data_IF_460989657493
#
_entry.id   IF_460989657493
#
_cell.length_a   1.000
_cell.length_b   1.000
_cell.length_c   1.000
_cell.angle_alpha   90.00
_cell.angle_beta   90.00
_cell.angle_gamma   90.00
#
_symmetry.space_group_name_H-M   'P 1'
#
loop_
_entity.id
_entity.type
_entity.pdbx_description
1 polymer ?
#
# COMPACT_ATOMS: atom_id res chain seq x y z
N UNK A 1 -21.46 28.12 5.00
CA UNK A 1 -20.88 26.93 5.64
C UNK A 1 -21.08 25.03 5.23
N UNK A 2 -22.71 25.25 5.15
CA UNK A 2 -23.03 24.02 4.71
C UNK A 2 -23.02 23.66 3.61
N UNK A 3 -22.81 23.64 2.16
CA UNK A 3 -21.78 23.50 1.00
C UNK A 3 -20.28 22.85 1.33
N UNK A 4 -19.67 24.12 2.11
CA UNK A 4 -18.20 22.94 2.31
C UNK A 4 -18.19 21.91 2.91
N UNK A 5 -18.98 21.65 4.03
CA UNK A 5 -18.78 20.43 4.75
C UNK A 5 -19.21 19.37 3.63
N UNK A 6 -20.40 19.78 3.08
CA UNK A 6 -20.94 18.85 1.75
C UNK A 6 -19.82 18.02 0.63
N UNK A 7 -19.08 18.95 0.47
CA UNK A 7 -18.01 18.87 -0.47
C UNK A 7 -17.12 18.18 0.35
N UNK A 8 -17.00 18.61 1.41
CA UNK A 8 -15.73 17.43 1.94
C UNK A 8 -16.14 16.16 2.28
N UNK A 9 -17.42 15.61 2.82
CA UNK A 9 -18.11 14.43 2.49
C UNK A 9 -18.15 13.30 1.18
N UNK A 10 -18.05 14.44 0.49
CA UNK A 10 -18.28 13.43 -1.17
C UNK A 10 -16.78 13.17 -1.04
N UNK A 11 -15.73 14.31 -0.95
CA UNK A 11 -14.82 14.14 -1.45
C UNK A 11 -13.29 12.75 -0.39
N UNK A 12 -14.29 12.83 0.80
CA UNK A 12 -13.24 11.94 1.82
C UNK A 12 -14.35 10.17 1.31
N UNK A 13 -15.26 10.47 0.33
CA UNK A 13 -15.97 8.72 0.17
C UNK A 13 -15.65 8.53 -1.63
N UNK A 14 -14.69 9.10 -2.12
CA UNK A 14 -14.39 8.97 -3.65
C UNK A 14 -13.38 8.90 -3.83
N UNK A 15 -12.29 9.89 -2.37
CA UNK A 15 -10.48 9.43 -2.88
C UNK A 15 -9.70 8.29 -3.42
N UNK A 16 -10.22 7.09 -1.96
CA UNK A 16 -10.02 6.06 -2.72
C UNK A 16 -10.35 5.18 -3.36
N UNK A 17 -12.13 5.12 -4.10
CA UNK A 17 -12.28 4.72 -5.38
C UNK A 17 -11.58 5.32 -6.26
N UNK A 18 -11.43 6.50 -6.50
CA UNK A 18 -10.97 6.85 -7.80
C UNK A 18 -8.95 6.63 -7.70
N UNK A 19 -8.71 7.15 -6.95
CA UNK A 19 -7.29 6.38 -7.00
C UNK A 19 -6.96 4.76 -7.03
N UNK A 20 -7.85 3.88 -6.51
CA UNK A 20 -7.75 2.71 -6.65
C UNK A 20 -8.19 2.17 -8.35
N UNK A 21 -8.98 3.34 -9.05
CA UNK A 21 -9.18 3.04 -10.90
C UNK A 21 -7.97 3.80 -11.43
N UNK A 22 -7.61 4.56 -10.99
CA UNK A 22 -6.05 4.85 -11.33
C UNK A 22 -5.14 4.22 -11.34
N UNK A 23 -4.44 3.44 -10.08
CA UNK A 23 -3.73 2.53 -9.81
C UNK A 23 -3.73 0.96 -10.61
N UNK A 24 -5.47 0.74 -10.50
CA UNK A 24 -5.69 -0.16 -11.50
C UNK A 24 -5.23 -0.47 -12.84
N UNK A 25 -5.36 1.17 -13.62
CA UNK A 25 -5.52 1.22 -14.99
C UNK A 25 -3.77 1.45 -15.44
N UNK A 26 -3.25 2.15 -14.59
CA UNK A 26 -1.91 1.90 -14.82
C UNK A 26 -1.20 1.01 -14.77
N UNK A 27 -1.43 0.00 -13.82
CA UNK A 27 -1.07 -1.61 -13.76
C UNK A 27 -1.68 -2.51 -15.12
N UNK A 28 -2.88 -2.15 -15.29
CA UNK A 28 -2.98 -3.15 -16.21
C UNK A 28 -2.48 -2.61 -18.20
N UNK A 29 -2.10 -1.35 -17.78
CA UNK A 29 -1.04 -0.82 -18.91
C UNK A 29 0.19 -1.39 -19.04
N UNK A 30 0.83 -1.70 -17.74
CA UNK A 30 2.30 -2.67 -17.72
C UNK A 30 2.00 -3.91 -18.23
N UNK A 31 0.89 -4.43 -17.63
CA UNK A 31 0.76 -6.18 -17.42
C UNK A 31 0.68 -5.94 -19.08
N UNK A 32 -0.45 -5.27 -19.80
CA UNK A 32 -0.68 -5.56 -21.40
C UNK A 32 0.56 -5.36 -21.94
N UNK A 33 1.63 -4.07 -21.98
CA UNK A 33 2.66 -3.76 -22.37
C UNK A 33 3.91 -5.02 -22.82
N UNK A 34 4.11 -5.71 -21.08
CA UNK A 34 4.97 -6.65 -20.85
C UNK A 34 4.31 -8.09 -21.62
N UNK A 35 3.20 -7.98 -21.51
CA UNK A 35 2.39 -9.46 -21.66
C UNK A 35 2.41 -9.65 -23.86
N UNK A 36 2.44 -8.74 -24.23
CA UNK A 36 2.73 -8.44 -25.47
C UNK A 36 4.33 -8.71 -26.35
N UNK A 37 5.37 -8.73 -24.96
CA UNK A 37 6.60 -9.34 -25.40
C UNK A 37 6.37 -10.92 -24.90
N UNK A 38 5.97 -11.75 -25.26
CA UNK A 38 5.88 -13.26 -25.61
C UNK A 38 6.19 -13.77 -24.14
N UNK A 39 6.16 -13.23 -23.00
CA UNK A 39 6.93 -14.13 -22.00
C UNK A 39 6.21 -13.75 -20.66
N UNK A 40 5.21 -14.45 -20.55
CA UNK A 40 3.80 -14.40 -19.30
C UNK A 40 5.19 -15.16 -17.64
N UNK A 41 5.85 -15.77 -17.88
CA UNK A 41 7.01 -16.54 -17.20
C UNK A 41 7.87 -14.94 -17.00
N UNK A 42 8.22 -14.55 -18.17
CA UNK A 42 9.09 -13.18 -17.80
C UNK A 42 8.72 -11.81 -17.28
N UNK A 43 7.36 -11.70 -17.12
CA UNK A 43 6.93 -10.31 -16.14
C UNK A 43 6.67 -11.65 -14.67
N UNK A 44 6.29 -12.77 -14.66
CA UNK A 44 6.56 -13.01 -13.31
C UNK A 44 8.29 -13.02 -12.63
N UNK A 45 8.74 -12.48 -13.73
CA UNK A 45 10.21 -12.89 -12.65
C UNK A 45 10.42 -11.10 -12.60
N UNK A 46 9.54 -10.18 -12.86
CA UNK A 46 9.84 -8.88 -12.75
C UNK A 46 9.69 -8.46 -11.46
N UNK A 47 10.05 -7.74 -10.58
CA UNK A 47 10.12 -6.82 -9.63
C UNK A 47 8.62 -6.15 -9.26
N UNK A 48 8.66 -5.44 -10.56
CA UNK A 48 7.62 -4.13 -10.46
C UNK A 48 6.04 -4.76 -10.78
N UNK A 49 5.86 -6.11 -10.93
CA UNK A 49 4.92 -6.85 -10.91
C UNK A 49 4.30 -7.21 -9.70
N UNK A 50 5.29 -7.77 -8.57
CA UNK A 50 4.80 -8.02 -8.01
C UNK A 50 4.75 -6.70 -6.86
N UNK A 51 5.58 -5.59 -6.79
CA UNK A 51 5.26 -4.59 -6.36
C UNK A 51 4.53 -3.71 -5.72
N UNK A 52 4.12 -3.45 -7.48
CA UNK A 52 2.77 -3.09 -7.69
C UNK A 52 1.56 -3.84 -7.17
N UNK A 53 1.42 -5.22 -7.62
CA UNK A 53 0.42 -5.86 -7.18
C UNK A 53 0.78 -5.71 -5.22
N UNK A 54 1.22 -5.45 -4.71
CA UNK A 54 1.03 -5.81 -3.38
C UNK A 54 1.05 -4.09 -3.27
N UNK A 55 1.11 -2.89 -3.62
CA UNK A 55 0.53 -1.98 -3.07
C UNK A 55 -1.07 -1.64 -3.91
N UNK A 56 -1.30 -2.20 -4.21
CA UNK A 56 -2.91 -2.51 -4.66
C UNK A 56 -3.52 -2.97 -4.02
N UNK A 57 -2.84 -4.15 -3.63
CA UNK A 57 -3.45 -5.37 -2.30
C UNK A 57 -3.63 -4.44 -0.84
N UNK A 58 -3.04 -3.80 -0.90
CA UNK A 58 -2.43 -3.14 0.28
C UNK A 58 -3.71 -1.88 0.42
N UNK A 59 -3.87 -1.18 -0.71
CA UNK A 59 -4.58 -0.09 -0.82
C UNK A 59 -6.41 -0.35 -0.99
N UNK A 60 -6.54 -1.80 -1.37
CA UNK A 60 -7.91 -2.75 -1.61
C UNK A 60 -7.89 -2.74 -0.01
N UNK A 61 -7.49 -3.13 0.72
CA UNK A 61 -7.79 -3.73 2.29
C UNK A 61 -8.60 -2.67 2.97
N UNK A 62 -8.10 -1.15 2.77
CA UNK A 62 -8.80 -0.13 3.50
C UNK A 62 -10.08 -0.35 3.36
N UNK A 63 -9.74 0.23 1.19
CA UNK A 63 -11.14 0.48 1.07
C UNK A 63 -12.31 -0.57 0.65
N UNK A 64 -12.16 -1.22 1.18
CA UNK A 64 -13.04 -2.52 1.77
C UNK A 64 -13.75 -2.35 3.37
N UNK A 65 -12.60 -2.26 3.81
CA UNK A 65 -13.75 -1.61 5.34
C UNK A 65 -14.13 -0.46 5.52
N UNK A 66 -13.86 0.32 4.70
CA UNK A 66 -14.45 1.93 4.48
C UNK A 66 -15.60 1.94 3.81
N UNK A 67 -15.91 0.76 3.10
CA UNK A 67 -17.37 0.73 2.31
C UNK A 67 -18.14 -0.32 3.19
N UNK A 68 -17.77 -1.08 4.04
CA UNK A 68 -18.37 -1.75 4.98
C UNK A 68 -18.94 -1.21 5.72
N UNK A 69 -18.19 -0.04 7.02
CA UNK A 69 -18.82 0.33 8.03
C UNK A 69 -19.22 1.81 7.41
N UNK A 70 -20.50 1.74 7.77
CA UNK A 70 -21.72 3.11 7.60
C UNK A 70 -21.09 4.75 7.80
N UNK A 71 -19.41 5.00 7.46
CA UNK A 71 -18.83 6.01 8.39
C UNK A 71 -18.69 7.45 7.86
N UNK A 72 -19.62 7.31 6.42
CA UNK A 72 -19.70 8.60 6.17
C UNK A 72 -19.98 10.41 7.14
N UNK A 73 -20.73 9.71 8.16
CA UNK A 73 -21.25 10.77 9.30
C UNK A 73 -20.33 10.39 10.54
N UNK A 74 -19.14 9.51 10.70
CA UNK A 74 -17.95 9.70 12.06
C UNK A 74 -16.52 9.98 10.66
N UNK A 75 -16.58 9.89 10.15
CA UNK A 75 -15.23 10.26 9.47
C UNK A 75 -14.29 11.43 9.58
N UNK A 76 -13.37 11.21 10.85
CA UNK A 76 -12.74 12.74 11.15
C UNK A 76 -11.80 13.19 10.83
N UNK A 77 -11.55 14.46 10.52
CA UNK A 77 -10.48 15.09 9.46
C UNK A 77 -8.89 14.58 9.82
N UNK A 78 -8.44 13.80 10.44
CA UNK A 78 -7.64 13.03 10.90
C UNK A 78 -7.27 11.97 10.20
N UNK A 79 -8.72 10.92 10.00
CA UNK A 79 -8.83 9.95 9.43
C UNK A 79 -8.49 10.27 7.51
N UNK A 80 -8.86 11.41 7.07
CA UNK A 80 -8.72 11.79 6.10
C UNK A 80 -7.30 12.01 5.46
N UNK A 81 -6.61 12.88 6.41
CA UNK A 81 -5.37 13.27 6.78
C UNK A 81 -4.20 11.96 6.19
N UNK A 82 -4.97 10.66 7.10
CA UNK A 82 -4.08 9.89 7.08
C UNK A 82 -4.34 9.10 5.49
N UNK A 83 -5.39 8.98 5.31
CA UNK A 83 -5.68 8.64 4.17
C UNK A 83 -5.29 9.34 2.97
N UNK A 84 -4.90 10.38 2.50
CA UNK A 84 -4.22 10.99 2.12
C UNK A 84 -2.90 11.11 2.17
N UNK A 85 -1.75 10.41 3.08
CA UNK A 85 -0.64 10.19 3.01
C UNK A 85 -0.77 9.10 2.40
N UNK A 86 -1.57 7.68 2.88
CA UNK A 86 -1.64 6.51 1.96
C UNK A 86 -1.16 6.69 0.72
N UNK A 87 -2.28 7.08 -0.07
CA UNK A 87 -2.90 7.57 -1.46
C UNK A 87 -1.47 8.31 -1.79
N UNK A 88 -0.60 9.35 -1.12
CA UNK A 88 0.44 10.26 -1.63
C UNK A 88 1.84 8.98 -1.81
N UNK A 89 1.97 8.12 -0.45
CA UNK A 89 2.83 7.14 -0.58
C UNK A 89 2.70 6.14 -2.08
N UNK A 90 1.48 5.69 -2.20
CA UNK A 90 0.92 4.74 -2.88
C UNK A 90 1.52 5.31 -4.41
N UNK A 91 1.21 6.41 -4.74
CA UNK A 91 1.62 7.46 -6.42
C UNK A 91 2.64 7.63 -6.26
N UNK A 92 3.68 7.56 -4.94
CA UNK A 92 5.07 7.31 -5.46
C UNK A 92 5.56 6.44 -5.28
N UNK A 93 5.22 5.02 -4.90
CA UNK A 93 5.91 3.70 -5.43
C UNK A 93 5.11 3.84 -6.72
N UNK A 94 4.44 3.86 -7.48
CA UNK A 94 3.52 3.95 -8.40
C UNK A 94 4.85 4.82 -9.62
N UNK A 95 4.52 5.53 -9.10
CA UNK A 95 6.11 6.94 -10.53
C UNK A 95 7.09 5.97 -10.20
N UNK A 96 7.58 5.61 -8.82
CA UNK A 96 9.42 5.16 -8.91
C UNK A 96 8.76 4.05 -9.42
N UNK A 97 7.79 3.01 -9.50
CA UNK A 97 7.73 2.11 -10.48
C UNK A 97 7.90 1.94 -11.86
N UNK A 98 8.08 3.07 -12.17
CA UNK A 98 8.06 3.39 -13.98
C UNK A 98 6.53 3.49 -14.06
N UNK A 99 5.70 3.18 -13.75
CA UNK A 99 3.55 2.83 -13.68
C UNK A 99 3.17 4.27 -14.44
N UNK A 100 3.52 5.68 -13.66
CA UNK A 100 3.33 6.74 -13.67
C UNK A 100 4.27 7.75 -14.26
N UNK A 101 4.00 7.57 -15.94
CA UNK A 101 4.83 8.26 -17.05
C UNK A 101 6.23 7.38 -17.53
N UNK A 102 6.95 7.94 -18.17
CA UNK A 102 8.18 7.38 -19.24
C UNK A 102 8.98 7.37 -18.38
N UNK A 103 9.43 6.30 -17.22
CA UNK A 103 10.73 6.72 -16.97
C UNK A 103 11.36 5.23 -16.31
N UNK A 104 12.76 5.03 -16.10
CA UNK A 104 13.01 3.76 -15.64
C UNK A 104 12.90 3.54 -13.66
N UNK A 105 12.29 2.27 -13.35
CA UNK A 105 12.15 2.12 -12.12
C UNK A 105 13.15 2.30 -11.53
N UNK A 106 12.88 3.44 -10.18
CA UNK A 106 13.60 3.02 -9.03
C UNK A 106 13.51 2.35 -7.91
N UNK A 107 13.87 1.17 -7.55
CA UNK A 107 13.38 -0.24 -6.69
C UNK A 107 13.82 0.50 -5.21
N UNK A 108 15.13 1.12 -4.95
CA UNK A 108 15.34 1.67 -3.95
C UNK A 108 14.50 3.00 -3.08
N UNK A 109 14.21 3.56 -4.22
CA UNK A 109 12.96 4.65 -3.62
C UNK A 109 11.45 3.88 -3.13
N UNK A 110 11.56 2.94 -3.94
CA UNK A 110 9.92 2.23 -3.42
C UNK A 110 10.19 1.21 -2.62
N UNK A 111 11.50 0.82 -1.81
CA UNK A 111 11.90 0.15 -0.84
C UNK A 111 11.58 0.99 0.00
N UNK A 112 12.23 1.80 0.20
CA UNK A 112 11.92 3.55 1.07
C UNK A 112 10.40 3.32 1.45
N UNK A 113 9.51 3.86 0.44
CA UNK A 113 8.19 4.25 0.73
C UNK A 113 7.84 2.86 1.24
N UNK A 114 7.77 2.28 1.62
CA UNK A 114 7.53 0.33 1.89
C UNK A 114 7.87 0.59 3.76
N UNK A 115 8.59 1.39 4.18
CA UNK A 115 8.70 1.74 6.04
C UNK A 115 7.98 2.88 5.68
N UNK A 116 7.06 3.44 5.31
CA UNK A 116 6.21 4.75 5.93
C UNK A 116 4.60 3.67 6.04
N UNK A 117 4.76 2.51 5.16
CA UNK A 117 3.31 2.42 5.28
C UNK A 117 2.89 1.73 6.61
N UNK A 118 3.81 1.13 7.72
CA UNK A 118 3.44 0.35 9.21
C UNK A 118 3.65 1.73 9.88
N UNK A 119 4.29 2.84 9.55
CA UNK A 119 3.84 3.71 10.73
C UNK A 119 2.96 4.68 10.33
N UNK A 120 2.47 4.53 9.17
CA UNK A 120 1.25 5.51 8.67
C UNK A 120 0.12 4.60 9.55
N UNK A 121 0.41 3.23 8.99
CA UNK A 121 -0.58 2.54 9.44
C UNK A 121 -0.67 2.37 11.41
N UNK A 122 0.23 2.02 12.05
CA UNK A 122 0.23 2.42 13.33
C UNK A 122 -0.75 3.83 13.87
N UNK A 123 -0.29 4.92 13.57
CA UNK A 123 -1.05 6.32 13.82
C UNK A 123 -2.54 5.62 13.06
N UNK A 124 -3.34 5.65 12.07
CA UNK A 124 -4.11 5.02 11.59
C UNK A 124 -4.50 4.11 13.06
N UNK A 125 -4.34 3.44 13.15
CA UNK A 125 -4.33 2.48 14.20
C UNK A 125 -4.42 2.92 15.66
N UNK A 126 -3.86 3.89 15.97
CA UNK A 126 -4.73 4.39 17.12
C UNK A 126 -5.35 5.30 17.31
N UNK A 127 -5.98 6.07 16.44
CA UNK A 127 -6.70 7.08 16.03
C UNK A 127 -8.21 5.99 15.35
N UNK A 128 -7.69 4.90 15.06
CA UNK A 128 -9.31 4.29 14.66
C UNK A 128 -9.86 2.92 15.18
N UNK A 129 -8.75 2.46 16.22
CA UNK A 129 -8.68 1.31 17.01
C UNK A 129 -9.61 0.02 16.57
N UNK A 130 -8.68 -0.21 15.31
CA UNK A 130 -9.08 -1.79 14.50
C UNK A 130 -8.03 -2.84 14.53
N UNK A 131 -8.06 -3.45 14.93
CA UNK A 131 -6.27 -3.95 15.30
C UNK A 131 -6.04 -5.26 15.03
N UNK A 132 -7.54 -6.36 14.57
CA UNK A 132 -7.67 -7.29 13.57
C UNK A 132 -7.31 -6.51 12.28
N UNK A 133 -7.94 -6.05 11.72
CA UNK A 133 -7.40 -5.28 10.11
C UNK A 133 -5.68 -5.48 10.12
N UNK A 134 -5.21 -4.51 11.21
CA UNK A 134 -3.29 -4.74 11.07
C UNK A 134 -3.10 -5.57 11.01
N UNK A 135 -2.97 -6.82 12.03
CA UNK A 135 -2.64 -7.84 12.29
C UNK A 135 -2.31 -8.40 10.80
N UNK A 136 -3.60 -8.57 10.00
CA UNK A 136 -3.92 -9.37 8.57
C UNK A 136 -3.14 -8.20 7.50
N UNK A 137 -3.23 -6.96 7.37
CA UNK A 137 -2.10 -6.14 6.48
C UNK A 137 -0.15 -6.41 7.20
N UNK A 138 -0.12 -6.63 7.81
CA UNK A 138 1.30 -6.71 8.57
C UNK A 138 1.44 -8.33 8.19
N UNK A 139 0.95 -8.86 8.44
CA UNK A 139 0.81 -10.58 7.88
C UNK A 139 0.74 -10.86 6.87
N UNK A 140 0.03 -10.41 5.61
CA UNK A 140 0.04 -10.22 4.33
C UNK A 140 1.51 -9.72 3.50
N UNK A 141 2.00 -8.16 3.95
CA UNK A 141 3.09 -7.85 3.69
C UNK A 141 4.28 -8.56 4.21
N UNK A 142 4.73 -9.27 5.28
CA UNK A 142 5.46 -9.97 5.26
C UNK A 142 5.67 -11.02 4.50
N UNK A 143 4.24 -12.00 4.60
CA UNK A 143 4.54 -12.87 3.18
C UNK A 143 4.96 -12.40 2.21
N UNK A 144 4.28 -11.91 1.73
CA UNK A 144 4.50 -10.98 0.37
C UNK A 144 6.11 -10.83 0.20
N UNK A 145 6.59 -9.73 0.61
CA UNK A 145 8.01 -8.97 0.77
C UNK A 145 8.85 -10.57 1.20
N UNK A 146 8.05 -11.93 1.79
CA UNK A 146 9.13 -13.12 1.97
C UNK A 146 9.23 -13.94 0.35
N UNK A 147 8.12 -13.43 -0.13
CA UNK A 147 8.03 -14.38 -1.63
C UNK A 147 9.02 -13.37 -2.83
N UNK A 148 9.17 -12.20 -2.46
CA UNK A 148 9.41 -11.11 -3.75
C UNK A 148 10.99 -11.35 -3.32
N UNK A 149 11.32 -11.68 -2.16
CA UNK A 149 13.00 -11.74 -1.57
C UNK A 149 13.54 -13.02 -2.39
N UNK A 150 12.71 -14.37 -2.30
CA UNK A 150 13.07 -15.64 -2.44
C UNK A 150 13.38 -15.56 -4.09
N UNK A 151 13.12 -14.53 -5.11
CA UNK A 151 13.15 -14.92 -6.46
C UNK A 151 14.00 -13.69 -7.25
N UNK A 152 14.21 -12.19 -6.52
CA UNK A 152 14.70 -11.15 -7.41
C UNK A 152 15.97 -10.48 -6.73
N UNK A 153 16.07 -10.36 -5.36
CA UNK A 153 16.92 -9.81 -4.49
C UNK A 153 18.48 -9.37 -5.28
N UNK A 154 18.71 -8.53 -5.28
CA UNK A 154 20.10 -7.36 -5.71
C UNK A 154 20.74 -7.67 -3.85
N UNK A 155 22.36 -7.23 -3.62
CA UNK A 155 22.86 -7.45 -2.76
C UNK A 155 22.23 -5.61 -1.88
N UNK A 156 22.25 -5.34 -2.16
CA UNK A 156 21.47 -3.74 -1.46
C UNK A 156 20.18 -3.78 -1.12
N UNK A 157 19.23 -4.30 -2.15
CA UNK A 157 17.70 -4.95 -1.78
C UNK A 157 17.76 -5.23 -0.63
N UNK A 158 18.88 -6.26 -0.04
CA UNK A 158 18.89 -7.70 0.96
C UNK A 158 18.61 -6.77 2.18
N UNK A 159 20.07 -5.13 2.10
CA UNK A 159 20.18 -4.68 3.40
C UNK A 159 18.49 -3.72 4.08
N UNK A 160 18.34 -3.45 3.30
CA UNK A 160 17.08 -2.66 3.51
C UNK A 160 15.91 -4.04 3.87
N UNK A 161 15.97 -4.78 2.93
CA UNK A 161 15.01 -5.99 3.49
C UNK A 161 14.96 -6.96 4.27
N UNK A 162 16.08 -7.27 4.94
CA UNK A 162 16.76 -7.21 6.39
C UNK A 162 16.18 -6.34 7.39
N UNK A 163 15.69 -4.81 7.31
CA UNK A 163 15.65 -3.84 8.26
C UNK A 163 14.26 -3.98 8.02
N UNK A 164 13.03 -4.01 7.04
CA UNK A 164 12.40 -3.88 6.93
C UNK A 164 11.53 -5.27 7.72
N UNK A 165 11.84 -6.60 7.27
CA UNK A 165 11.46 -7.69 7.92
C UNK A 165 12.00 -7.54 9.69
N UNK A 166 12.90 -7.19 9.84
CA UNK A 166 13.21 -6.74 11.18
C UNK A 166 11.79 -5.68 11.94
N UNK A 167 11.48 -4.89 11.30
CA UNK A 167 10.96 -3.66 11.77
C UNK A 167 9.46 -4.51 11.74
N UNK A 168 8.74 -5.06 10.58
CA UNK A 168 7.80 -5.69 10.49
C UNK A 168 7.53 -6.95 11.65
N UNK A 169 8.35 -7.78 11.43
CA UNK A 169 8.52 -8.57 12.77
C UNK A 169 8.26 -8.22 13.84
N UNK A 170 9.05 -6.87 14.80
CA UNK A 170 8.82 -5.86 15.90
C UNK A 170 7.50 -5.61 15.94
N UNK A 171 6.75 -4.97 14.66
CA UNK A 171 5.67 -4.31 14.91
C UNK A 171 4.33 -5.51 15.27
N UNK A 172 4.70 -6.72 14.29
CA UNK A 172 3.64 -7.75 14.49
C UNK A 172 3.87 -8.47 15.99
N UNK A 173 4.82 -8.19 16.43
CA UNK A 173 5.06 -8.67 17.83
C UNK A 173 4.66 -7.73 19.09
N UNK A 174 4.97 -6.75 18.85
CA UNK A 174 4.15 -5.47 19.84
C UNK A 174 2.79 -5.57 19.84
N UNK A 175 2.29 -5.32 18.57
CA UNK A 175 0.45 -6.11 18.48
C UNK A 175 0.34 -7.39 18.89
N UNK A 176 0.70 -8.14 18.60
CA UNK A 176 -0.03 -9.30 19.19
C UNK A 176 -0.03 -9.26 20.87
N UNK A 177 1.27 -8.78 21.60
CA UNK A 177 1.51 -9.02 22.51
C UNK A 177 1.04 -7.96 23.48
N UNK A 178 0.49 -6.83 23.23
CA UNK A 178 0.01 -5.32 23.65
C UNK A 178 -1.30 -5.38 23.75
N UNK A 179 -2.07 -5.96 22.82
CA UNK A 179 -3.38 -5.97 22.60
C UNK A 179 -4.47 -7.40 22.44
N UNK A 180 -3.84 -8.21 23.20
CA UNK A 180 -4.42 -10.04 23.69
C UNK A 180 -4.02 -9.77 25.22
N UNK A 181 -3.91 -8.72 26.05
CA UNK A 181 -3.85 -9.01 27.22
C UNK A 181 -4.96 -7.96 28.04
#
# INVERSE_FOLDING_TARGET
MEKASHLLNLTKGLIYPAFLGAALLWFSEFVVNYIDKDHLIGLLEEPIFYLATWYLLYFFVPFTNLYRSKFVSNYRKSSFALDLIDVLIIFLAFYNLGLVGDHPANLDAVYILLIFIPAVGLISNDIVNNWEYWKVALSMTALLLFLLFGLIGSASALTNFFFICILYSLLLFYLLFTFDS
#
